data_IF_799967576094
#
_entry.id   IF_799967576094
#
_cell.length_a   1.000
_cell.length_b   1.000
_cell.length_c   1.000
_cell.angle_alpha   90.00
_cell.angle_beta   90.00
_cell.angle_gamma   90.00
#
_symmetry.space_group_name_H-M   'P 1'
#
loop_
_entity.id
_entity.type
_entity.pdbx_description
1 polymer ?
#
# COMPACT_ATOMS: atom_id res chain seq x y z
N UNK A 1 -4.45 -28.10 6.06
CA UNK A 1 -5.09 -27.30 6.84
C UNK A 1 -4.32 -25.70 6.51
N UNK A 2 -3.96 -25.51 4.93
CA UNK A 2 -3.21 -24.05 4.66
C UNK A 2 -2.65 -23.28 5.45
N UNK A 3 -1.48 -24.18 6.22
CA UNK A 3 -0.46 -23.65 7.00
C UNK A 3 0.42 -22.88 6.28
N UNK A 4 1.01 -21.44 7.22
CA UNK A 4 1.95 -20.62 6.47
C UNK A 4 3.46 -21.96 6.95
N UNK A 5 4.21 -21.64 6.32
CA UNK A 5 5.42 -22.27 6.19
C UNK A 5 6.31 -22.52 7.23
N UNK A 6 6.21 -21.57 8.07
CA UNK A 6 6.91 -21.01 9.55
C UNK A 6 6.14 -21.90 10.97
N UNK A 7 4.53 -21.75 10.67
CA UNK A 7 3.65 -22.69 11.25
C UNK A 7 3.64 -23.87 11.13
N UNK A 8 3.46 -24.43 9.86
CA UNK A 8 4.03 -26.10 9.68
C UNK A 8 5.50 -26.38 10.19
N UNK A 9 6.42 -25.59 10.05
CA UNK A 9 7.68 -25.79 10.49
C UNK A 9 7.15 -25.97 12.05
N UNK A 10 7.11 -25.33 13.14
CA UNK A 10 6.88 -25.52 14.45
C UNK A 10 6.09 -26.76 14.56
N UNK A 11 4.62 -27.39 13.96
CA UNK A 11 3.71 -28.19 14.00
C UNK A 11 4.83 -29.89 14.08
N UNK A 12 5.94 -29.63 13.23
CA UNK A 12 6.52 -30.73 12.31
C UNK A 12 7.51 -31.38 13.69
N UNK A 13 8.13 -29.95 14.70
CA UNK A 13 8.82 -30.47 16.34
C UNK A 13 7.87 -31.12 17.01
N UNK A 14 6.60 -31.20 16.86
CA UNK A 14 5.82 -32.11 17.82
C UNK A 14 6.58 -33.35 18.19
N UNK A 15 6.31 -33.99 19.22
CA UNK A 15 6.59 -35.39 19.46
C UNK A 15 5.65 -36.13 19.24
N UNK A 16 5.76 -37.40 19.09
CA UNK A 16 4.87 -38.94 17.89
C UNK A 16 3.50 -38.43 18.59
N UNK A 17 3.63 -38.65 20.00
CA UNK A 17 2.26 -38.33 20.87
C UNK A 17 0.88 -37.35 20.40
N UNK A 18 1.98 -36.04 20.56
CA UNK A 18 1.13 -35.06 19.74
C UNK A 18 0.54 -34.99 18.45
N UNK A 19 1.21 -35.97 17.76
CA UNK A 19 1.39 -35.49 16.22
C UNK A 19 0.10 -36.99 16.08
N UNK A 20 -0.13 -38.31 16.70
CA UNK A 20 -1.02 -39.00 16.63
C UNK A 20 -2.27 -38.60 17.02
N UNK A 21 -2.45 -37.70 18.44
CA UNK A 21 -3.50 -37.27 18.51
C UNK A 21 -4.25 -36.06 17.59
N UNK A 22 -3.59 -34.91 16.90
CA UNK A 22 -3.84 -34.19 16.20
C UNK A 22 -4.20 -35.33 15.26
N UNK A 23 -3.95 -36.69 14.34
CA UNK A 23 -4.31 -37.46 13.07
C UNK A 23 -5.35 -37.95 13.90
N UNK A 24 -5.82 -38.20 15.20
CA UNK A 24 -7.32 -39.11 15.68
C UNK A 24 -8.16 -37.96 15.76
N UNK A 25 -7.89 -36.65 16.11
CA UNK A 25 -8.68 -35.36 15.84
C UNK A 25 -9.18 -35.27 14.80
N UNK A 26 -8.47 -35.20 13.99
CA UNK A 26 -8.88 -34.60 12.32
C UNK A 26 -9.94 -36.37 11.77
N UNK A 27 -9.55 -37.09 12.31
CA UNK A 27 -10.04 -38.55 11.60
C UNK A 27 -11.16 -38.83 12.37
N UNK A 28 -11.91 -38.48 13.96
CA UNK A 28 -12.60 -38.54 14.38
C UNK A 28 -12.49 -39.57 15.78
N UNK A 29 -11.15 -40.16 15.74
CA UNK A 29 -10.84 -41.70 16.07
C UNK A 29 -10.60 -41.18 17.68
N UNK A 30 -10.94 -41.08 18.86
CA UNK A 30 -10.99 -41.16 20.40
C UNK A 30 -11.33 -42.63 20.41
N UNK A 31 -10.13 -43.16 20.95
CA UNK A 31 -10.71 -44.46 21.96
C UNK A 31 -11.27 -44.34 22.85
N UNK A 32 -12.11 -44.88 22.90
CA UNK A 32 -12.99 -44.48 24.38
C UNK A 32 -12.24 -45.70 25.51
N UNK A 33 -11.92 -44.98 26.46
CA UNK A 33 -11.45 -45.37 27.79
C UNK A 33 -10.59 -46.63 28.27
N UNK A 34 -9.05 -46.09 28.46
CA UNK A 34 -8.74 -47.28 29.60
C UNK A 34 -8.36 -48.82 29.43
N UNK A 35 -7.31 -48.69 28.34
CA UNK A 35 -7.10 -50.04 27.64
C UNK A 35 -7.09 -50.35 26.02
N UNK A 36 -6.64 -49.58 25.48
CA UNK A 36 -6.41 -49.73 23.78
C UNK A 36 -5.03 -50.16 23.90
N UNK A 37 -4.63 -51.59 23.98
CA UNK A 37 -3.34 -52.16 23.65
C UNK A 37 -3.12 -51.29 22.48
N UNK A 38 -1.69 -50.71 22.25
CA UNK A 38 -0.44 -50.63 21.62
C UNK A 38 -1.13 -51.55 20.18
N UNK A 39 -1.66 -50.62 18.93
CA UNK A 39 -1.80 -51.42 18.08
C UNK A 39 -0.92 -50.54 17.02
N UNK A 40 0.38 -51.44 17.11
CA UNK A 40 1.38 -51.13 16.02
C UNK A 40 0.75 -51.35 14.36
N UNK A 41 0.97 -50.49 13.04
CA UNK A 41 0.74 -50.58 12.20
C UNK A 41 0.92 -51.86 11.31
N UNK A 42 -0.38 -53.14 11.71
CA UNK A 42 -0.20 -54.10 10.78
C UNK A 42 -1.28 -54.75 11.13
N UNK A 43 -2.63 -54.17 10.22
CA UNK A 43 -3.46 -55.00 9.73
C UNK A 43 -4.19 -54.58 8.69
N UNK A 44 -3.85 -54.67 7.16
CA UNK A 44 -5.04 -54.73 6.13
C UNK A 44 -6.58 -55.58 6.65
N UNK A 45 -7.56 -54.99 6.17
CA UNK A 45 -9.10 -55.96 6.68
C UNK A 45 -9.72 -55.43 7.83
N UNK A 46 -10.52 -54.80 7.75
CA UNK A 46 -12.07 -54.50 8.10
C UNK A 46 -12.63 -53.43 8.56
N UNK A 47 -13.68 -53.27 7.81
CA UNK A 47 -13.96 -52.05 7.78
C UNK A 47 -14.35 -50.62 8.87
N UNK A 48 -12.67 -50.35 9.46
CA UNK A 48 -13.58 -48.71 10.09
C UNK A 48 -14.12 -48.04 9.37
N UNK A 49 -16.09 -48.22 10.09
CA UNK A 49 -16.26 -46.71 9.62
C UNK A 49 -16.06 -45.77 10.55
N UNK A 50 -15.19 -44.96 10.03
CA UNK A 50 -14.59 -43.97 10.47
C UNK A 50 -15.73 -42.89 10.31
N UNK A 51 -16.21 -42.78 11.35
CA UNK A 51 -17.36 -41.42 11.24
C UNK A 51 -16.28 -40.23 11.97
N UNK A 52 -15.52 -39.22 10.74
CA UNK A 52 -14.92 -38.05 11.11
C UNK A 52 -16.29 -37.18 11.83
N UNK A 53 -15.74 -36.61 13.36
CA UNK A 53 -16.05 -35.67 14.04
C UNK A 53 -15.86 -34.29 13.79
N UNK A 54 -14.70 -34.48 12.32
CA UNK A 54 -15.27 -32.80 11.98
C UNK A 54 -16.25 -32.67 10.75
N UNK A 55 -17.27 -33.12 11.12
CA UNK A 55 -17.91 -33.29 9.63
C UNK A 55 -18.52 -31.94 9.30
N UNK A 56 -18.08 -32.07 7.86
CA UNK A 56 -18.52 -30.26 7.24
C UNK A 56 -19.79 -30.70 6.91
N UNK A 57 -20.62 -29.21 7.73
CA UNK A 57 -22.10 -29.45 7.69
C UNK A 57 -22.91 -29.66 6.79
N UNK A 58 -22.51 -28.87 5.76
CA UNK A 58 -22.89 -28.89 4.13
C UNK A 58 -21.93 -29.09 3.06
N UNK A 59 -22.06 -29.90 1.75
CA UNK A 59 -21.06 -29.86 0.59
C UNK A 59 -21.05 -28.37 0.24
N UNK A 60 -20.51 -27.76 -0.59
CA UNK A 60 -20.30 -26.97 -1.30
C UNK A 60 -21.45 -26.66 -2.20
N UNK A 61 -21.93 -27.33 -3.07
CA UNK A 61 -23.29 -27.31 -3.90
C UNK A 61 -24.46 -26.77 -2.81
N UNK A 62 -24.67 -26.92 -1.81
CA UNK A 62 -26.02 -27.11 -0.97
C UNK A 62 -26.12 -25.00 -0.56
N UNK A 63 -24.96 -24.78 -0.62
CA UNK A 63 -24.76 -23.29 -0.13
C UNK A 63 -25.23 -22.68 -1.58
N UNK A 64 -24.57 -23.11 -2.66
CA UNK A 64 -24.55 -22.56 -4.08
C UNK A 64 -25.78 -22.64 -4.88
N UNK A 65 -26.39 -23.35 -4.42
CA UNK A 65 -27.88 -23.69 -4.61
C UNK A 65 -29.19 -22.40 -4.08
N UNK A 66 -28.72 -22.69 -2.88
CA UNK A 66 -29.29 -21.94 -2.04
C UNK A 66 -29.06 -20.19 -2.94
N UNK A 67 -28.09 -19.83 -2.90
CA UNK A 67 -27.79 -18.19 -3.76
C UNK A 67 -28.26 -18.15 -4.98
N UNK A 68 -28.11 -18.98 -5.69
CA UNK A 68 -29.00 -19.08 -7.15
C UNK A 68 -30.17 -18.87 -6.89
N UNK A 69 -31.13 -19.71 -5.88
CA UNK A 69 -32.19 -19.58 -5.38
C UNK A 69 -33.05 -18.16 -5.20
N UNK A 70 -31.48 -17.44 -4.60
CA UNK A 70 -32.24 -15.73 -4.50
C UNK A 70 -31.60 -14.88 -5.52
N UNK A 71 -31.22 -15.63 -6.24
CA UNK A 71 -31.04 -14.58 -7.93
C UNK A 71 -32.15 -14.82 -9.09
N UNK A 72 -32.77 -16.16 -8.76
CA UNK A 72 -33.49 -16.38 -9.71
C UNK A 72 -34.53 -15.37 -10.15
N UNK A 73 -34.68 -14.83 -10.82
CA UNK A 73 -35.67 -13.75 -11.38
C UNK A 73 -37.10 -14.13 -11.81
N UNK A 74 -37.55 -15.18 -11.74
CA UNK A 74 -38.66 -16.01 -11.90
C UNK A 74 -39.33 -16.02 -11.10
N UNK A 75 -38.98 -16.46 -9.80
CA UNK A 75 -39.93 -15.87 -8.50
C UNK A 75 -40.57 -14.58 -8.03
N UNK A 76 -41.79 -14.88 -7.67
CA UNK A 76 -42.40 -14.00 -7.02
C UNK A 76 -42.36 -13.23 -5.71
N UNK A 77 -42.14 -12.00 -6.36
CA UNK A 77 -41.60 -11.29 -4.99
C UNK A 77 -41.99 -11.57 -3.34
N UNK A 78 -43.35 -12.52 -3.20
CA UNK A 78 -43.21 -13.12 -2.19
C UNK A 78 -42.37 -13.92 -1.61
N UNK A 79 -42.55 -15.12 -2.69
CA UNK A 79 -41.32 -16.00 -2.37
C UNK A 79 -40.35 -15.67 -2.67
N UNK A 80 -39.55 -14.99 -3.48
CA UNK A 80 -38.14 -14.43 -2.98
C UNK A 80 -38.11 -13.65 -1.56
N UNK A 81 -39.03 -12.95 -0.84
CA UNK A 81 -39.00 -12.81 0.29
C UNK A 81 -38.72 -13.24 1.82
N UNK A 82 -39.29 -14.79 1.52
CA UNK A 82 -39.19 -16.03 2.16
C UNK A 82 -38.17 -16.49 2.01
N UNK A 83 -37.72 -16.43 0.54
CA UNK A 83 -36.25 -17.40 0.81
C UNK A 83 -34.82 -16.45 1.05
N UNK A 84 -34.66 -14.49 0.69
CA UNK A 84 -34.15 -14.88 1.38
C UNK A 84 -34.16 -14.24 2.67
N UNK A 85 -34.99 -14.50 3.40
CA UNK A 85 -34.98 -14.51 4.88
C UNK A 85 -33.93 -14.62 5.46
N UNK A 86 -33.49 -15.53 5.62
CA UNK A 86 -32.09 -16.34 6.08
C UNK A 86 -30.96 -16.05 5.13
N UNK A 87 -31.38 -15.39 4.19
CA UNK A 87 -29.58 -15.17 3.37
C UNK A 87 -28.47 -14.92 4.24
N UNK A 88 -28.32 -14.03 5.15
CA UNK A 88 -27.63 -13.39 6.10
C UNK A 88 -27.24 -14.88 6.77
N UNK A 89 -27.87 -15.53 7.10
CA UNK A 89 -27.63 -16.50 8.51
C UNK A 89 -26.50 -17.49 7.32
N UNK A 90 -27.31 -18.02 5.66
CA UNK A 90 -26.79 -18.87 5.37
C UNK A 90 -25.04 -18.21 4.70
N UNK A 91 -25.04 -16.87 4.02
CA UNK A 91 -23.83 -16.57 4.27
C UNK A 91 -23.00 -16.64 5.07
N UNK A 92 -22.83 -16.36 6.63
CA UNK A 92 -22.36 -16.66 7.87
C UNK A 92 -21.99 -17.87 7.64
N UNK A 93 -22.53 -18.84 7.46
CA UNK A 93 -22.50 -20.32 7.65
C UNK A 93 -21.41 -20.87 6.47
N UNK A 94 -21.44 -20.19 5.27
CA UNK A 94 -20.69 -20.31 4.14
C UNK A 94 -19.27 -19.98 4.38
N UNK A 95 -19.10 -18.74 5.06
CA UNK A 95 -17.91 -18.20 5.51
C UNK A 95 -17.61 -18.82 6.25
N UNK A 96 -17.90 -19.13 7.49
CA UNK A 96 -17.06 -19.92 8.23
C UNK A 96 -16.59 -21.41 7.74
N UNK A 97 -17.62 -21.96 6.89
CA UNK A 97 -17.16 -23.17 6.43
C UNK A 97 -16.02 -22.55 4.93
N UNK A 98 -15.84 -21.81 4.30
CA UNK A 98 -14.58 -21.13 3.31
C UNK A 98 -13.70 -20.91 4.60
N UNK A 99 -13.74 -20.47 5.67
CA UNK A 99 -12.28 -20.08 6.58
C UNK A 99 -11.87 -21.31 7.26
N UNK A 100 -12.64 -22.30 7.68
CA UNK A 100 -12.40 -23.61 8.64
C UNK A 100 -12.58 -24.85 8.25
N UNK A 101 -13.02 -24.90 7.26
CA UNK A 101 -13.05 -26.49 6.59
C UNK A 101 -11.94 -26.84 5.85
N UNK A 102 -11.47 -28.36 5.84
CA UNK A 102 -10.12 -28.35 5.13
C UNK A 102 -9.90 -28.06 3.85
N UNK A 103 -9.03 -27.55 3.63
CA UNK A 103 -9.02 -26.90 1.73
C UNK A 103 -9.51 -27.38 0.73
N UNK A 104 -9.40 -28.55 0.71
CA UNK A 104 -10.49 -29.67 -0.54
C UNK A 104 -11.90 -28.87 -0.37
N UNK A 105 -12.61 -28.45 0.80
CA UNK A 105 -13.60 -28.00 0.29
C UNK A 105 -13.79 -26.79 -0.15
N UNK A 106 -12.69 -25.61 0.07
CA UNK A 106 -12.47 -24.34 -0.77
C UNK A 106 -12.11 -25.06 -2.55
N UNK A 107 -11.18 -25.97 -2.65
CA UNK A 107 -11.32 -26.14 -4.25
C UNK A 107 -12.59 -26.82 -4.54
N UNK A 108 -13.33 -27.69 -3.85
CA UNK A 108 -14.54 -27.84 -4.49
C UNK A 108 -15.90 -26.48 -4.74
N UNK A 109 -15.57 -25.75 -3.46
CA UNK A 109 -16.60 -24.50 -4.09
C UNK A 109 -15.73 -24.03 -5.18
N UNK A 110 -14.87 -23.77 -5.69
CA UNK A 110 -14.45 -23.26 -6.51
C UNK A 110 -13.86 -23.98 -7.89
N UNK A 111 -14.03 -24.97 -7.97
CA UNK A 111 -14.11 -25.60 -9.00
C UNK A 111 -15.26 -25.97 -10.74
N UNK A 112 -14.63 -26.23 -11.50
CA UNK A 112 -15.29 -25.69 -12.74
C UNK A 112 -16.92 -26.19 -12.75
N UNK A 113 -17.26 -27.49 -12.00
CA UNK A 113 -18.64 -27.79 -11.74
C UNK A 113 -19.49 -27.00 -10.88
N UNK A 114 -19.04 -26.50 -9.33
CA UNK A 114 -19.31 -25.85 -8.37
C UNK A 114 -19.61 -24.28 -9.10
N UNK A 115 -18.56 -24.14 -9.36
CA UNK A 115 -18.49 -22.18 -10.05
C UNK A 115 -18.85 -21.33 -8.95
N UNK A 116 -18.06 -21.49 -7.85
CA UNK A 116 -18.76 -21.04 -6.53
C UNK A 116 -18.27 -19.41 -6.55
N UNK A 117 -17.37 -19.29 -6.92
CA UNK A 117 -16.93 -17.84 -7.06
C UNK A 117 -17.88 -16.72 -7.56
N UNK A 118 -17.99 -17.79 -8.83
CA UNK A 118 -19.13 -16.81 -9.58
C UNK A 118 -20.68 -16.36 -9.73
N UNK A 119 -21.43 -17.70 -8.93
CA UNK A 119 -22.09 -17.46 -8.14
C UNK A 119 -22.55 -16.32 -6.82
N UNK A 120 -20.95 -16.40 -6.11
CA UNK A 120 -20.92 -15.57 -4.86
C UNK A 120 -20.82 -14.06 -5.67
N UNK A 121 -19.79 -13.98 -6.27
CA UNK A 121 -19.61 -12.52 -7.11
C UNK A 121 -20.99 -11.55 -7.69
N UNK A 122 -21.93 -12.57 -8.20
CA UNK A 122 -22.88 -12.20 -8.87
C UNK A 122 -23.92 -12.12 -7.54
N UNK A 123 -24.09 -13.04 -6.87
CA UNK A 123 -25.36 -12.20 -5.62
C UNK A 123 -24.67 -11.25 -4.80
N UNK A 124 -22.89 -10.75 -4.84
CA UNK A 124 -22.58 -9.62 -4.38
C UNK A 124 -23.02 -8.40 -5.01
N UNK A 125 -23.34 -8.45 -6.33
CA UNK A 125 -23.50 -7.50 -7.56
C UNK A 125 -25.05 -7.58 -7.35
N UNK A 126 -25.52 -8.29 -6.96
CA UNK A 126 -27.16 -8.25 -7.05
C UNK A 126 -27.29 -7.17 -5.30
N UNK A 127 -26.58 -7.81 -4.60
CA UNK A 127 -27.09 -7.02 -2.97
C UNK A 127 -26.48 -5.58 -3.41
N UNK A 128 -25.79 -5.38 -3.84
CA UNK A 128 -25.13 -4.02 -4.22
C UNK A 128 -25.67 -3.16 -4.86
N UNK A 129 -26.46 -3.75 -6.08
CA UNK A 129 -26.99 -2.86 -7.08
C UNK A 129 -27.89 -1.64 -6.86
N UNK A 130 -28.86 -1.94 -5.92
CA UNK A 130 -29.65 -0.51 -5.26
C UNK A 130 -28.93 0.75 -4.60
N UNK A 131 -28.03 0.29 -4.13
CA UNK A 131 -27.08 1.03 -3.82
C UNK A 131 -26.05 2.24 -4.34
N UNK A 132 -26.12 1.47 -5.67
CA UNK A 132 -25.83 2.30 -6.67
C UNK A 132 -26.43 3.47 -7.44
N UNK A 133 -27.45 2.92 -7.80
CA UNK A 133 -28.63 3.68 -8.10
C UNK A 133 -29.26 4.92 -7.30
N UNK A 134 -29.39 4.99 -6.17
CA UNK A 134 -29.91 6.24 -5.00
C UNK A 134 -28.94 7.29 -5.01
N UNK A 135 -27.57 7.30 -5.59
CA UNK A 135 -27.09 8.48 -6.02
C UNK A 135 -27.59 9.24 -7.18
N UNK A 136 -28.41 8.73 -7.76
CA UNK A 136 -29.07 9.50 -9.18
C UNK A 136 -30.66 10.19 -8.47
N UNK A 137 -31.32 10.15 -7.15
CA UNK A 137 -32.09 10.69 -6.63
C UNK A 137 -31.71 12.09 -5.39
N UNK A 138 -30.40 12.40 -5.68
CA UNK A 138 -29.73 13.48 -5.23
C UNK A 138 -29.29 14.61 -5.84
N UNK A 139 -29.96 15.29 -6.97
CA UNK A 139 -29.68 16.25 -7.05
C UNK A 139 -31.14 17.80 -6.93
N UNK A 140 -30.94 18.25 -5.86
CA UNK A 140 -31.93 19.05 -5.24
C UNK A 140 -31.43 21.40 -6.57
N UNK A 141 -32.42 20.50 -7.61
CA UNK A 141 -32.18 22.26 -8.60
C UNK A 141 -32.50 21.75 -9.67
N UNK A 142 -33.96 22.24 -9.96
CA UNK A 142 -34.44 22.72 -11.20
C UNK A 142 -36.05 21.99 -11.01
N UNK A 143 -36.86 23.05 -10.50
CA UNK A 143 -38.29 23.38 -10.37
C UNK A 143 -38.63 24.08 -11.03
N UNK A 144 -39.25 24.03 -12.52
CA UNK A 144 -39.98 24.10 -13.89
C UNK A 144 -40.69 23.60 -14.42
N UNK A 145 -42.13 23.24 -14.41
CA UNK A 145 -43.19 22.88 -15.14
C UNK A 145 -43.88 21.92 -15.45
N UNK A 146 -44.82 21.32 -14.96
CA UNK A 146 -45.84 20.05 -15.55
C UNK A 146 -45.76 20.16 -16.74
N UNK A 147 -46.40 19.39 -17.65
CA UNK A 147 -46.41 19.23 -19.51
C UNK A 147 -45.57 19.21 -20.01
N UNK A 148 -45.08 18.00 -20.43
CA UNK A 148 -45.57 17.26 -21.72
C UNK A 148 -45.05 16.07 -22.01
N UNK A 149 -46.33 14.66 -22.25
CA UNK A 149 -45.85 13.34 -22.44
C UNK A 149 -45.77 13.20 -24.06
N UNK A 150 -44.68 13.52 -24.30
CA UNK A 150 -44.42 12.65 -25.82
C UNK A 150 -42.62 12.64 -26.30
N UNK A 151 -42.41 11.70 -26.11
CA UNK A 151 -41.25 11.39 -27.22
C UNK A 151 -40.39 10.40 -26.77
N UNK A 152 -40.89 9.09 -26.51
CA UNK A 152 -39.97 8.11 -26.81
C UNK A 152 -40.72 7.01 -27.99
N UNK A 153 -41.15 6.96 -28.88
CA UNK A 153 -41.57 6.28 -29.78
C UNK A 153 -40.54 6.50 -31.08
N UNK A 154 -39.16 6.50 -31.53
CA UNK A 154 -38.73 5.78 -32.82
C UNK A 154 -37.65 4.64 -32.76
N UNK A 155 -38.30 3.34 -32.65
CA UNK A 155 -37.65 2.06 -33.09
C UNK A 155 -37.22 2.52 -34.91
N UNK A 156 -36.74 2.42 -35.69
CA UNK A 156 -36.41 2.20 -37.45
C UNK A 156 -35.14 3.04 -37.21
N UNK A 157 -34.08 2.54 -38.13
CA UNK A 157 -34.03 1.40 -39.17
C UNK A 157 -32.73 0.99 -39.67
N UNK A 158 -32.56 0.19 -39.96
CA UNK A 158 -31.50 -0.42 -40.62
C UNK A 158 -30.93 0.18 -42.00
N UNK A 159 -29.53 0.49 -42.23
CA UNK A 159 -28.56 0.16 -43.28
C UNK A 159 -28.52 1.61 -44.42
N UNK A 160 -27.28 0.63 -44.59
CA UNK A 160 -26.33 1.86 -45.66
C UNK A 160 -25.47 3.19 -45.13
N UNK A 161 -23.72 3.23 -44.93
CA UNK A 161 -23.10 2.54 -46.08
C UNK A 161 -21.58 2.60 -45.56
N UNK A 162 -20.65 1.74 -45.90
CA UNK A 162 -19.63 1.31 -45.91
C UNK A 162 -18.39 2.29 -46.43
N UNK A 163 -17.47 2.04 -45.75
CA UNK A 163 -15.76 2.14 -45.78
C UNK A 163 -15.28 2.31 -44.20
N UNK A 164 -14.12 1.51 -44.26
CA UNK A 164 -12.49 1.63 -43.65
C UNK A 164 -12.66 2.69 -42.80
N UNK A 165 -12.30 2.13 -41.55
CA UNK A 165 -11.09 3.16 -40.81
C UNK A 165 -10.52 2.41 -39.20
N UNK A 166 -9.84 1.18 -38.88
CA UNK A 166 -9.47 1.12 -37.75
C UNK A 166 -9.12 2.14 -37.30
N UNK A 167 -9.32 2.34 -35.64
CA UNK A 167 -8.01 2.15 -34.95
C UNK A 167 -7.97 0.84 -33.79
N UNK A 168 -7.82 0.63 -33.66
CA UNK A 168 -7.83 -0.60 -32.62
C UNK A 168 -8.03 0.23 -31.24
N UNK A 169 -9.18 0.22 -31.08
CA UNK A 169 -9.52 0.44 -29.44
C UNK A 169 -9.98 -0.81 -28.17
N UNK A 170 -9.60 -1.08 -27.45
CA UNK A 170 -9.46 -2.43 -26.43
C UNK A 170 -10.76 -2.93 -26.30
N UNK A 171 -10.92 -4.31 -26.53
CA UNK A 171 -11.92 -4.95 -26.03
C UNK A 171 -12.29 -5.37 -24.42
N UNK A 172 -11.70 -4.27 -23.55
CA UNK A 172 -12.09 -4.93 -22.48
C UNK A 172 -12.46 -3.76 -22.12
N UNK A 173 -12.80 -2.28 -22.72
CA UNK A 173 -13.87 -1.30 -22.53
C UNK A 173 -15.37 -2.01 -22.65
N UNK A 174 -15.87 -2.96 -23.46
CA UNK A 174 -17.02 -3.44 -24.15
C UNK A 174 -17.39 -4.76 -22.95
N UNK A 175 -16.61 -5.26 -21.78
CA UNK A 175 -16.57 -6.39 -20.59
C UNK A 175 -17.42 -5.81 -20.00
N UNK A 176 -16.16 -4.23 -19.23
CA UNK A 176 -16.88 -3.81 -18.47
C UNK A 176 -18.08 -3.35 -18.06
N UNK A 177 -19.25 -3.23 -19.41
CA UNK A 177 -20.59 -2.72 -19.52
C UNK A 177 -21.27 -3.69 -18.73
N UNK A 178 -20.84 -4.93 -18.68
CA UNK A 178 -22.16 -5.91 -18.62
C UNK A 178 -22.75 -5.82 -17.03
N UNK A 179 -21.93 -5.47 -15.53
CA UNK A 179 -22.27 -5.75 -15.13
C UNK A 179 -23.76 -5.32 -14.40
N UNK A 180 -23.20 -4.04 -14.48
CA UNK A 180 -23.95 -2.94 -14.22
C UNK A 180 -25.51 -2.87 -15.08
N UNK A 181 -25.12 -2.57 -15.81
CA UNK A 181 -26.32 -2.24 -16.84
C UNK A 181 -26.93 -3.53 -17.03
N UNK A 182 -27.24 -4.30 -17.10
CA UNK A 182 -27.79 -5.97 -17.01
C UNK A 182 -28.96 -5.64 -16.43
N UNK A 183 -29.04 -4.49 -15.48
CA UNK A 183 -30.21 -3.93 -14.76
C UNK A 183 -31.37 -2.65 -14.99
N UNK A 184 -30.85 -2.39 -15.99
CA UNK A 184 -31.71 -1.04 -16.49
C UNK A 184 -32.94 -1.05 -17.12
N UNK A 185 -32.79 -2.27 -17.82
CA UNK A 185 -33.91 -2.45 -18.83
C UNK A 185 -35.22 -2.87 -17.15
N UNK A 186 -36.78 -3.00 -18.48
CA UNK A 186 -37.95 -2.52 -17.16
C UNK A 186 -38.33 -4.09 -16.30
N UNK A 187 -37.16 -5.31 -16.25
CA UNK A 187 -37.10 -6.03 -15.43
C UNK A 187 -36.33 -5.21 -14.19
N UNK A 188 -35.68 -4.49 -14.62
CA UNK A 188 -34.64 -3.95 -13.12
C UNK A 188 -35.51 -3.50 -12.05
N UNK A 189 -36.84 -2.78 -12.39
CA UNK A 189 -37.91 -2.12 -11.30
C UNK A 189 -37.93 -3.13 -10.29
N UNK A 190 -38.33 -4.57 -10.77
CA UNK A 190 -38.37 -5.32 -9.60
C UNK A 190 -37.60 -5.80 -8.90
N UNK A 191 -36.07 -5.89 -9.38
CA UNK A 191 -34.94 -6.43 -9.58
C UNK A 191 -34.00 -5.66 -7.79
N UNK A 192 -34.29 -3.84 -8.54
CA UNK A 192 -34.20 -3.16 -7.83
C UNK A 192 -34.45 -3.32 -6.84
N UNK A 193 -36.09 -3.21 -6.52
CA UNK A 193 -36.92 -3.42 -5.08
C UNK A 193 -36.11 -4.59 -4.15
N UNK A 194 -35.88 -5.58 -4.94
CA UNK A 194 -35.19 -7.25 -4.43
C UNK A 194 -34.05 -6.84 -3.52
N UNK A 195 -32.98 -6.46 -4.49
CA UNK A 195 -31.79 -5.70 -4.17
C UNK A 195 -31.54 -4.88 -2.94
N UNK A 196 -32.74 -4.03 -3.10
CA UNK A 196 -33.04 -2.44 -1.65
C UNK A 196 -33.13 -3.52 -0.56
N UNK A 197 -34.14 -4.71 -0.65
CA UNK A 197 -34.40 -5.29 0.53
C UNK A 197 -33.24 -6.33 0.95
N UNK A 198 -32.47 -6.69 0.30
CA UNK A 198 -30.53 -7.33 0.78
C UNK A 198 -29.35 -6.43 1.21
N UNK A 199 -29.52 -5.46 0.69
CA UNK A 199 -28.80 -4.49 0.53
C UNK A 199 -28.84 -3.77 2.41
N UNK A 200 -30.03 -3.68 2.95
CA UNK A 200 -29.92 -3.31 4.10
C UNK A 200 -29.48 -4.36 5.59
N UNK A 201 -29.49 -5.12 4.63
CA UNK A 201 -28.68 -6.45 5.99
C UNK A 201 -27.15 -6.29 5.98
N UNK A 202 -26.63 -7.21 6.74
CA UNK A 202 -25.72 -7.56 6.45
C UNK A 202 -24.66 -8.63 5.66
N UNK A 203 -25.45 -8.97 4.11
CA UNK A 203 -25.34 -9.91 3.38
C UNK A 203 -24.05 -9.47 2.16
N UNK A 204 -23.99 -8.46 2.20
CA UNK A 204 -22.63 -7.05 1.55
C UNK A 204 -21.77 -7.72 2.39
N UNK A 205 -21.45 -7.25 3.55
CA UNK A 205 -20.61 -7.63 4.32
C UNK A 205 -19.66 -8.83 4.10
N UNK A 206 -20.90 -9.86 4.59
CA UNK A 206 -20.67 -11.37 4.81
C UNK A 206 -19.83 -11.97 3.57
N UNK A 207 -20.31 -11.72 2.35
CA UNK A 207 -20.23 -11.77 0.85
C UNK A 207 -18.28 -11.11 0.83
N UNK A 208 -17.82 -10.14 0.98
CA UNK A 208 -16.75 -9.40 1.10
C UNK A 208 -15.68 -10.51 1.94
N UNK A 209 -16.25 -10.76 3.77
CA UNK A 209 -15.80 -11.77 4.50
C UNK A 209 -15.47 -13.06 3.34
N UNK A 210 -16.35 -13.77 3.09
CA UNK A 210 -16.36 -14.95 2.39
C UNK A 210 -14.70 -14.90 0.98
N UNK A 211 -15.42 -13.26 0.33
CA UNK A 211 -13.84 -13.26 -0.64
C UNK A 211 -12.92 -13.12 0.24
N UNK A 212 -12.35 -12.83 1.70
CA UNK A 212 -11.35 -12.70 1.92
C UNK A 212 -10.84 -14.04 2.42
N UNK A 213 -11.84 -14.86 2.50
CA UNK A 213 -11.51 -16.14 2.86
C UNK A 213 -11.01 -16.92 1.97
N UNK A 214 -11.45 -17.18 0.39
CA UNK A 214 -11.28 -17.55 -0.70
C UNK A 214 -9.38 -17.19 -1.01
N UNK A 215 -9.30 -15.71 -0.89
CA UNK A 215 -8.06 -15.15 -0.96
C UNK A 215 -6.99 -15.56 0.14
N UNK A 216 -7.07 -15.90 1.09
CA UNK A 216 -6.31 -16.33 1.90
C UNK A 216 -6.20 -17.90 1.25
N UNK A 217 -6.56 -18.08 0.39
CA UNK A 217 -5.96 -19.43 -0.41
C UNK A 217 -5.36 -19.57 -1.26
N UNK A 218 -3.96 -19.75 -1.62
CA UNK A 218 -3.31 -18.94 -2.85
C UNK A 218 -4.00 -19.45 -4.06
N UNK A 219 -4.42 -20.11 -4.60
CA UNK A 219 -5.26 -20.33 -5.78
C UNK A 219 -6.52 -19.39 -5.87
N UNK A 220 -7.36 -19.80 -4.87
CA UNK A 220 -8.82 -18.88 -4.81
C UNK A 220 -8.03 -17.67 -4.51
N UNK A 221 -7.67 -16.75 -4.51
CA UNK A 221 -6.58 -15.77 -4.61
C UNK A 221 -6.22 -15.07 -6.01
N UNK A 222 -5.53 -16.17 -7.02
CA UNK A 222 -5.35 -16.15 -8.23
C UNK A 222 -6.83 -15.95 -9.02
N UNK A 223 -7.58 -17.17 -8.39
CA UNK A 223 -8.60 -17.00 -9.33
C UNK A 223 -9.55 -15.71 -9.26
N UNK A 224 -9.85 -14.91 -7.84
CA UNK A 224 -10.35 -13.84 -7.77
C UNK A 224 -9.58 -12.55 -8.35
N UNK A 225 -8.90 -12.73 -8.83
CA UNK A 225 -7.29 -11.70 -9.44
C UNK A 225 -7.91 -11.74 -10.87
N UNK A 226 -8.24 -12.91 -11.56
CA UNK A 226 -8.67 -13.25 -13.02
C UNK A 226 -10.10 -12.98 -13.09
N UNK A 227 -10.60 -13.26 -12.35
CA UNK A 227 -12.27 -13.50 -12.62
C UNK A 227 -12.53 -11.85 -12.68
N UNK A 228 -13.30 -11.38 -13.94
CA UNK A 228 -13.41 -10.23 -14.53
C UNK A 228 -14.31 -9.23 -14.18
N UNK A 229 -15.38 -10.10 -13.13
CA UNK A 229 -15.68 -8.68 -12.08
C UNK A 229 -15.47 -9.02 -10.39
N UNK A 230 -14.88 -9.72 -10.15
CA UNK A 230 -14.78 -9.86 -8.28
C UNK A 230 -14.01 -8.99 -7.86
N UNK A 231 -12.63 -8.08 -8.17
CA UNK A 231 -11.94 -6.87 -7.79
C UNK A 231 -13.03 -5.51 -8.08
N UNK A 232 -13.88 -5.64 -9.35
CA UNK A 232 -14.88 -4.56 -9.67
C UNK A 232 -16.18 -4.43 -8.42
N UNK A 233 -16.22 -5.69 -8.21
CA UNK A 233 -18.06 -5.64 -7.17
C UNK A 233 -16.95 -5.24 -6.01
N UNK A 234 -15.89 -6.05 -5.64
CA UNK A 234 -15.01 -5.40 -4.07
C UNK A 234 -15.02 -3.82 -3.82
N UNK A 235 -14.49 -3.40 -4.95
CA UNK A 235 -14.61 -2.37 -5.43
C UNK A 235 -15.90 -1.32 -4.70
N UNK A 236 -16.64 -1.78 -5.48
CA UNK A 236 -18.24 -1.15 -5.57
C UNK A 236 -18.74 -1.27 -4.10
N UNK A 237 -18.10 -2.19 -3.55
CA UNK A 237 -18.57 -2.54 -2.19
C UNK A 237 -18.07 -1.14 -1.40
N UNK A 238 -16.90 -0.65 -1.62
CA UNK A 238 -16.88 0.45 -0.79
C UNK A 238 -18.08 1.59 -0.79
N UNK A 239 -19.15 1.49 -1.42
CA UNK A 239 -20.33 2.17 -1.28
C UNK A 239 -20.93 2.01 -0.07
N UNK A 240 -20.71 0.85 0.85
CA UNK A 240 -21.72 0.44 1.75
C UNK A 240 -21.34 1.51 3.02
N UNK A 241 -22.74 1.48 3.62
CA UNK A 241 -22.39 2.57 4.75
C UNK A 241 -21.83 2.04 5.66
N UNK A 242 -21.57 0.72 6.20
CA UNK A 242 -20.77 -0.05 7.20
C UNK A 242 -19.45 -0.03 7.23
N UNK A 243 -19.11 1.73 7.90
CA UNK A 243 -17.50 2.09 8.18
C UNK A 243 -16.14 0.43 7.79
N UNK A 244 -17.23 -0.35 9.01
CA UNK A 244 -16.21 -1.72 8.90
C UNK A 244 -16.10 -2.61 7.36
N UNK A 245 -17.10 -2.66 6.46
CA UNK A 245 -16.90 -2.98 5.45
C UNK A 245 -15.95 -2.31 4.34
N UNK A 246 -16.21 -1.49 4.44
CA UNK A 246 -15.60 0.17 3.92
C UNK A 246 -13.86 -0.86 4.29
N UNK A 247 -13.53 -0.30 5.79
CA UNK A 247 -12.13 -0.94 6.04
C UNK A 247 -11.45 -2.27 5.46
N UNK A 248 -12.70 -3.36 5.17
CA UNK A 248 -12.33 -4.67 5.02
C UNK A 248 -11.83 -4.51 3.28
N UNK A 249 -13.16 -4.02 2.70
CA UNK A 249 -12.98 -3.92 1.35
C UNK A 249 -11.38 -3.19 0.77
N UNK A 250 -10.61 -2.17 1.85
CA UNK A 250 -9.74 -1.37 1.61
C UNK A 250 -8.44 -2.32 1.66
N UNK A 251 -8.27 -3.28 3.11
CA UNK A 251 -7.72 -4.54 3.25
C UNK A 251 -7.30 -5.32 1.87
N UNK A 252 -8.69 -5.68 1.38
CA UNK A 252 -8.68 -6.76 0.16
C UNK A 252 -8.20 -6.24 -0.69
N UNK A 253 -8.44 -4.79 -1.79
CA UNK A 253 -7.98 -4.34 -2.25
C UNK A 253 -6.24 -3.99 -2.76
N UNK A 254 -5.89 -3.08 -1.21
CA UNK A 254 -4.61 -3.27 -0.81
C UNK A 254 -3.37 -4.37 -0.97
N UNK A 255 -4.08 -5.48 -0.53
CA UNK A 255 -3.24 -6.62 -0.61
C UNK A 255 -3.42 -7.36 -2.23
N UNK A 256 -4.62 -7.26 -2.87
CA UNK A 256 -4.33 -7.21 -4.65
C UNK A 256 -3.29 -6.27 -5.15
N UNK A 257 -3.43 -4.80 -4.75
CA UNK A 257 -2.91 -3.57 -5.11
C UNK A 257 -0.74 -4.42 -4.88
N UNK A 258 -0.68 -4.88 -4.08
CA UNK A 258 0.90 -5.03 -3.74
C UNK A 258 1.71 -6.30 -4.36
N UNK A 259 0.69 -7.37 -5.01
CA UNK A 259 1.05 -8.22 -5.79
C UNK A 259 1.69 -8.12 -7.17
N UNK A 260 2.45 -8.45 -8.01
CA UNK A 260 3.04 -8.19 -9.47
C UNK A 260 1.93 -8.36 -10.35
N UNK A 261 1.57 -7.71 -11.40
CA UNK A 261 0.46 -7.17 -11.82
C UNK A 261 -0.97 -6.69 -11.48
N UNK A 262 -1.14 -6.89 -10.20
CA UNK A 262 -2.31 -6.52 -9.55
C UNK A 262 -2.60 -4.45 -9.25
N UNK A 263 -1.49 -4.15 -9.24
CA UNK A 263 -1.55 -2.66 -9.19
C UNK A 263 -3.00 -2.20 -10.24
N UNK A 264 -2.55 -2.60 -11.98
CA UNK A 264 -3.01 -2.04 -13.10
C UNK A 264 -4.82 -2.74 -12.87
N UNK A 265 -4.49 -3.94 -11.96
CA UNK A 265 -5.93 -4.39 -11.77
C UNK A 265 -7.01 -3.55 -10.61
N UNK A 266 -6.41 -2.65 -10.01
CA UNK A 266 -6.77 -2.13 -8.76
C UNK A 266 -7.56 -0.34 -9.84
N UNK A 267 -6.25 -0.22 -10.39
CA UNK A 267 -6.35 1.43 -11.28
C UNK A 267 -8.03 1.03 -11.98
N UNK A 268 -7.69 -0.40 -12.86
CA UNK A 268 -8.68 -0.45 -13.90
C UNK A 268 -10.46 -0.94 -13.37
N UNK A 269 -9.86 -1.12 -11.78
CA UNK A 269 -11.28 -1.39 -10.84
C UNK A 269 -11.79 0.21 -10.64
N UNK A 270 -10.96 0.86 -10.34
CA UNK A 270 -11.43 2.38 -9.80
C UNK A 270 -11.89 3.05 -10.97
N UNK A 271 -11.00 2.81 -12.33
CA UNK A 271 -11.89 3.49 -13.59
C UNK A 271 -13.27 2.89 -13.58
N UNK A 272 -13.33 1.59 -13.88
CA UNK A 272 -14.75 1.09 -13.39
C UNK A 272 -15.77 1.54 -12.36
N UNK A 273 -15.48 2.18 -11.51
CA UNK A 273 -15.71 2.57 -9.93
C UNK A 273 -16.46 4.33 -10.02
N UNK A 274 -15.55 5.09 -11.05
CA UNK A 274 -15.60 6.35 -11.49
C UNK A 274 -16.90 6.32 -12.38
N UNK A 275 -16.93 5.56 -13.09
CA UNK A 275 -18.05 5.19 -14.17
C UNK A 275 -19.42 5.06 -13.97
N UNK A 276 -19.15 3.84 -13.13
CA UNK A 276 -20.23 2.93 -12.73
C UNK A 276 -21.07 3.93 -11.57
N UNK A 277 -20.27 4.89 -10.66
CA UNK A 277 -20.65 6.02 -9.70
C UNK A 277 -21.00 7.00 -10.20
N UNK A 278 -20.33 7.18 -11.16
CA UNK A 278 -20.34 8.99 -12.49
C UNK A 278 -19.64 10.00 -11.45
N UNK A 279 -18.52 9.33 -10.57
CA UNK A 279 -17.66 10.66 -10.53
C UNK A 279 -16.92 11.07 -11.54
N UNK A 280 -16.34 12.29 -10.90
CA UNK A 280 -15.70 13.32 -12.42
C UNK A 280 -14.18 13.05 -12.23
N UNK A 281 -13.49 12.28 -10.82
CA UNK A 281 -11.81 11.79 -10.91
C UNK A 281 -11.78 10.54 -10.42
N UNK A 282 -11.46 9.75 -10.66
CA UNK A 282 -10.95 8.69 -9.73
C UNK A 282 -10.84 8.53 -8.30
N UNK A 283 -11.18 8.01 -7.66
CA UNK A 283 -11.01 8.43 -6.20
C UNK A 283 -12.20 9.10 -5.02
N UNK A 284 -12.41 10.05 -6.06
CA UNK A 284 -13.19 11.20 -5.46
C UNK A 284 -14.21 10.12 -4.57
N UNK A 285 -15.31 9.46 -4.45
CA UNK A 285 -15.66 9.24 -3.59
C UNK A 285 -15.60 8.45 -2.06
N UNK A 286 -13.81 7.86 -2.79
CA UNK A 286 -13.08 7.47 -1.55
C UNK A 286 -12.55 8.36 -0.55
N UNK A 287 -12.22 9.88 -1.18
CA UNK A 287 -11.87 11.13 -0.15
C UNK A 287 -12.66 11.73 0.32
N UNK A 288 -13.92 11.75 -0.19
CA UNK A 288 -15.43 12.30 0.38
C UNK A 288 -15.62 11.15 1.63
N UNK A 289 -15.69 9.50 1.77
CA UNK A 289 -15.49 8.72 3.02
C UNK A 289 -14.64 8.82 3.72
N UNK A 290 -13.55 9.60 3.24
CA UNK A 290 -12.02 9.71 4.67
C UNK A 290 -12.27 10.90 5.14
N UNK A 291 -12.84 12.01 3.90
CA UNK A 291 -12.29 13.14 4.82
C UNK A 291 -13.93 12.94 6.08
N UNK A 292 -14.88 12.77 5.90
CA UNK A 292 -16.06 12.63 6.32
C UNK A 292 -16.38 11.78 7.70
N UNK A 293 -15.37 11.07 7.64
CA UNK A 293 -15.47 9.39 8.75
C UNK A 293 -14.13 10.34 9.99
N UNK A 294 -15.43 10.55 11.10
CA UNK A 294 -15.00 10.76 12.48
C UNK A 294 -14.94 10.12 13.41
N UNK A 295 -15.41 8.72 13.08
CA UNK A 295 -15.59 8.16 13.90
C UNK A 295 -14.82 6.41 14.33
N UNK A 296 -14.65 6.15 13.23
CA UNK A 296 -13.98 4.33 13.00
C UNK A 296 -12.62 4.66 12.14
N UNK A 297 -11.77 4.86 13.45
CA UNK A 297 -10.69 5.04 12.64
C UNK A 297 -9.55 3.51 12.44
N UNK A 298 -10.20 2.63 12.25
CA UNK A 298 -9.92 1.30 11.58
C UNK A 298 -10.06 1.62 10.31
N UNK A 299 -11.17 1.73 9.83
CA UNK A 299 -11.18 2.58 8.45
C UNK A 299 -10.61 3.32 8.09
N UNK A 300 -10.10 4.37 9.06
CA UNK A 300 -9.17 5.27 8.63
C UNK A 300 -7.98 4.93 8.52
N UNK A 301 -7.46 4.35 9.36
CA UNK A 301 -5.87 3.43 8.81
C UNK A 301 -6.01 2.59 7.67
N UNK A 302 -7.10 1.89 7.38
CA UNK A 302 -6.97 1.04 5.92
C UNK A 302 -7.13 2.35 5.01
N UNK A 303 -7.71 3.18 4.96
CA UNK A 303 -8.05 4.02 4.17
C UNK A 303 -6.42 5.00 3.50
N UNK A 304 -5.95 4.96 4.68
CA UNK A 304 -4.40 6.01 4.30
C UNK A 304 -3.33 4.60 4.19
N UNK A 305 -3.76 3.56 4.67
CA UNK A 305 -2.66 2.96 3.91
C UNK A 305 -3.06 2.32 2.44
N UNK A 306 -4.32 2.12 2.49
CA UNK A 306 -4.50 1.52 0.84
C UNK A 306 -4.16 2.94 -0.05
N UNK A 307 -4.10 4.14 0.39
CA UNK A 307 -3.43 5.12 -0.65
C UNK A 307 -2.09 5.13 -0.49
N UNK A 308 -1.46 5.26 0.76
CA UNK A 308 0.18 4.94 0.65
C UNK A 308 0.37 3.90 -0.56
N UNK A 309 0.18 2.55 -0.24
CA UNK A 309 0.31 2.02 -1.17
C UNK A 309 -0.14 2.16 -2.93
N UNK A 310 -1.33 2.67 -3.09
CA UNK A 310 -1.61 2.63 -4.20
C UNK A 310 -0.95 3.93 -5.14
N UNK A 311 -0.38 4.68 -4.45
CA UNK A 311 0.46 5.78 -5.01
C UNK A 311 1.83 5.07 -4.54
N UNK A 312 2.65 5.14 -3.99
CA UNK A 312 3.89 4.97 -3.65
C UNK A 312 4.65 3.36 -3.76
N UNK A 313 3.66 2.34 -4.04
CA UNK A 313 4.14 0.75 -4.78
C UNK A 313 4.89 0.72 -5.79
N UNK A 314 4.22 2.02 -6.87
CA UNK A 314 4.65 2.12 -8.26
C UNK A 314 6.22 2.18 -9.02
N UNK A 315 7.03 1.47 -9.35
CA UNK A 315 7.55 1.45 -10.25
C UNK A 315 8.25 2.77 -11.01
N UNK A 316 7.81 2.84 -11.72
CA UNK A 316 7.81 4.52 -12.57
C UNK A 316 7.55 5.49 -11.37
N UNK A 317 8.50 6.60 -11.31
CA UNK A 317 8.43 7.51 -10.61
C UNK A 317 7.57 8.86 -10.67
N UNK A 318 7.77 9.13 -12.33
CA UNK A 318 6.42 9.89 -12.75
C UNK A 318 5.29 9.48 -12.83
N UNK A 319 5.20 7.90 -12.85
CA UNK A 319 3.67 7.85 -12.65
C UNK A 319 3.37 7.94 -11.15
N UNK A 320 4.14 7.60 -10.41
CA UNK A 320 4.03 7.91 -8.87
C UNK A 320 3.64 9.15 -8.59
N UNK A 321 4.47 10.31 -9.00
CA UNK A 321 4.41 12.02 -8.99
C UNK A 321 2.72 12.31 -9.40
N UNK A 322 2.21 11.75 -10.88
CA UNK A 322 0.76 11.86 -11.29
C UNK A 322 -0.20 11.08 -10.52
N UNK A 323 0.15 10.10 -9.96
CA UNK A 323 -0.99 9.25 -8.98
C UNK A 323 -0.95 9.83 -7.05
N UNK A 324 -0.06 10.40 -6.96
CA UNK A 324 0.14 11.42 -6.09
C UNK A 324 -0.54 12.69 -6.09
N UNK A 325 -0.20 13.14 -7.21
CA UNK A 325 -0.71 14.99 -7.63
C UNK A 325 -2.47 14.49 -7.95
N UNK A 326 -2.70 13.38 -7.96
CA UNK A 326 -4.35 13.04 -8.34
C UNK A 326 -5.18 13.17 -7.04
N UNK A 327 -4.65 12.75 -5.99
CA UNK A 327 -4.95 12.57 -4.54
C UNK A 327 -4.88 14.20 -3.88
N UNK A 328 -3.48 15.16 -4.60
CA UNK A 328 -3.71 16.25 -3.83
C UNK A 328 -4.99 17.20 -5.09
N UNK A 329 -4.75 16.92 -5.77
CA UNK A 329 -6.33 17.24 -6.79
C UNK A 329 -7.71 17.02 -6.03
N UNK A 330 -7.47 16.20 -5.10
CA UNK A 330 -9.01 15.84 -4.49
C UNK A 330 -8.91 16.23 -2.80
N UNK A 331 -7.76 17.02 -2.83
CA UNK A 331 -7.73 17.92 -1.45
C UNK A 331 -6.98 16.98 -0.26
N UNK A 332 -6.62 15.85 -0.55
CA UNK A 332 -5.66 14.79 0.46
C UNK A 332 -4.91 15.84 1.24
N UNK A 333 -3.90 16.45 0.50
CA UNK A 333 -2.80 17.15 1.66
C UNK A 333 -3.46 18.30 2.16
N UNK A 334 -4.42 19.30 1.77
CA UNK A 334 -4.96 20.14 2.75
C UNK A 334 -5.76 18.98 3.73
N UNK A 335 -6.24 17.57 3.41
CA UNK A 335 -6.79 17.97 4.86
C UNK A 335 -5.95 16.80 5.67
N UNK A 336 -4.52 16.84 5.33
CA UNK A 336 -3.49 15.81 6.22
C UNK A 336 -2.27 17.22 6.68
N UNK A 337 -2.28 18.53 6.16
CA UNK A 337 -1.78 19.52 6.89
C UNK A 337 -2.04 19.90 7.92
N UNK A 338 -3.20 19.80 8.25
CA UNK A 338 -3.73 20.11 10.10
C UNK A 338 -2.94 19.53 10.75
N UNK A 339 -1.78 19.47 11.05
CA UNK A 339 -0.76 19.38 11.87
C UNK A 339 -0.18 20.98 12.19
N UNK A 340 -0.32 21.24 13.73
CA UNK A 340 0.10 22.53 13.76
C UNK A 340 1.17 22.82 13.62
N UNK A 341 1.62 23.89 12.77
CA UNK A 341 3.21 24.26 12.27
C UNK A 341 3.99 24.21 13.31
N UNK A 342 4.93 23.47 13.52
CA UNK A 342 6.33 23.73 14.86
C UNK A 342 6.40 25.16 14.98
N UNK A 343 5.27 24.96 16.11
CA UNK A 343 5.49 26.47 17.14
C UNK A 343 6.94 26.85 17.31
N UNK A 344 7.57 27.97 16.61
CA UNK A 344 8.62 28.80 16.39
C UNK A 344 8.19 29.63 17.65
N UNK A 345 9.07 29.58 18.79
CA UNK A 345 9.15 30.29 20.18
C UNK A 345 9.24 31.88 19.77
N UNK A 346 8.20 32.15 19.14
CA UNK A 346 8.28 34.08 19.28
C UNK A 346 7.48 34.73 17.91
N UNK A 347 6.30 34.79 17.94
CA UNK A 347 5.45 36.06 17.42
C UNK A 347 4.05 35.64 17.34
N UNK A 348 3.63 36.16 18.36
CA UNK A 348 2.11 36.45 18.29
C UNK A 348 1.59 38.11 18.22
N UNK A 349 1.21 38.14 16.96
CA UNK A 349 -0.13 38.86 16.89
C UNK A 349 -0.82 39.40 15.99
N UNK A 350 -2.02 39.06 15.89
CA UNK A 350 -2.57 39.75 14.95
C UNK A 350 -3.39 39.24 13.60
N UNK A 351 -4.30 38.50 13.04
CA UNK A 351 -4.68 38.61 12.32
C UNK A 351 -6.91 37.44 12.46
N UNK A 352 -7.24 38.03 12.51
CA UNK A 352 -8.49 38.28 11.91
C UNK A 352 -8.84 36.59 11.73
N UNK A 353 -10.33 36.78 12.99
CA UNK A 353 -10.97 35.43 12.57
C UNK A 353 -11.68 35.13 11.76
N UNK A 354 -11.63 34.31 11.07
CA UNK A 354 -12.74 33.92 9.77
C UNK A 354 -13.02 32.05 10.45
N UNK A 355 -14.07 32.12 10.06
CA UNK A 355 -15.00 30.83 10.71
C UNK A 355 -14.69 29.54 10.12
N UNK A 356 -13.86 29.02 11.01
CA UNK A 356 -13.77 27.74 11.19
C UNK A 356 -14.35 26.05 12.12
N UNK A 357 -15.36 26.11 11.49
CA UNK A 357 -16.46 25.61 12.16
C UNK A 357 -16.71 23.97 11.85
N UNK A 358 -16.48 23.31 11.29
CA UNK A 358 -15.89 21.96 11.22
C UNK A 358 -14.73 20.73 11.34
N UNK A 359 -13.63 21.95 10.50
CA UNK A 359 -12.63 20.81 10.24
C UNK A 359 -11.63 21.08 11.57
N UNK A 360 -11.29 22.59 12.48
CA UNK A 360 -10.47 22.73 13.37
C UNK A 360 -10.90 21.89 14.79
N UNK A 361 -12.24 21.14 14.39
CA UNK A 361 -13.32 20.41 15.39
C UNK A 361 -12.39 18.75 15.24
N UNK A 362 -11.90 18.52 14.02
CA UNK A 362 -11.73 16.79 13.46
C UNK A 362 -10.18 16.82 13.99
N UNK A 363 -9.50 18.08 13.65
CA UNK A 363 -8.22 18.06 14.52
C UNK A 363 -8.08 17.91 15.43
N UNK A 364 -8.58 19.05 16.28
CA UNK A 364 -8.74 19.33 17.71
C UNK A 364 -9.52 18.00 18.20
N UNK A 365 -10.12 17.10 17.85
CA UNK A 365 -11.29 15.76 18.27
C UNK A 365 -10.07 14.87 17.95
N UNK A 366 -9.68 14.77 17.19
CA UNK A 366 -8.42 13.60 17.08
C UNK A 366 -7.20 13.55 17.69
N UNK A 367 -6.90 14.90 17.90
CA UNK A 367 -5.81 15.13 19.05
C UNK A 367 -6.10 14.57 20.21
N UNK A 368 -7.56 15.02 20.68
CA UNK A 368 -7.69 15.91 22.45
C UNK A 368 -9.17 14.46 22.71
N UNK A 369 -8.98 13.58 21.83
CA UNK A 369 -9.81 12.25 22.13
C UNK A 369 -8.39 11.41 22.42
N UNK A 370 -7.85 11.09 23.29
CA UNK A 370 -6.54 10.47 23.57
C UNK A 370 -7.11 9.63 24.77
N UNK A 371 -7.59 8.26 24.05
CA UNK A 371 -7.24 7.06 24.65
C UNK A 371 -6.09 6.12 23.75
N UNK A 372 -4.75 6.84 23.82
CA UNK A 372 -3.56 6.68 23.63
C UNK A 372 -3.31 4.90 22.77
N UNK A 373 -4.11 4.45 21.86
CA UNK A 373 -3.88 3.46 20.75
C UNK A 373 -4.09 3.93 19.49
N UNK A 374 -5.30 4.02 19.11
CA UNK A 374 -6.08 3.80 17.54
C UNK A 374 -5.35 5.10 16.85
N UNK A 375 -5.37 6.09 17.76
CA UNK A 375 -4.83 7.15 17.08
C UNK A 375 -3.67 7.29 16.62
N UNK A 376 -2.60 6.77 17.46
CA UNK A 376 -1.21 6.46 16.92
C UNK A 376 -1.45 5.53 15.28
N UNK A 377 -1.84 4.59 15.15
CA UNK A 377 -1.85 3.44 14.14
C UNK A 377 -2.22 4.80 12.68
N UNK A 378 -2.94 5.40 12.94
CA UNK A 378 -3.63 6.23 11.56
C UNK A 378 -2.60 7.45 11.98
N UNK A 379 -1.86 7.97 13.17
CA UNK A 379 -0.61 8.63 12.68
C UNK A 379 0.44 8.55 12.23
N UNK A 380 0.92 6.74 12.16
CA UNK A 380 2.15 6.28 11.63
C UNK A 380 1.31 6.59 9.82
N UNK A 381 0.13 6.30 9.53
CA UNK A 381 0.01 5.71 8.63
C UNK A 381 -0.05 7.06 7.60
N UNK A 382 -0.42 8.19 8.51
CA UNK A 382 -0.29 9.67 7.49
C UNK A 382 1.24 10.21 7.38
N UNK A 383 2.14 9.55 8.84
CA UNK A 383 3.57 10.31 8.57
C UNK A 383 4.39 9.30 7.76
N UNK A 384 3.54 7.89 6.94
CA UNK A 384 4.70 7.26 6.37
C UNK A 384 4.14 7.74 5.06
N UNK A 385 3.07 8.43 5.04
CA UNK A 385 2.81 9.47 3.41
C UNK A 385 3.46 10.22 3.14
N UNK A 386 3.67 11.19 4.38
CA UNK A 386 4.10 12.27 4.04
C UNK A 386 5.35 12.47 3.51
N UNK A 387 6.57 11.35 4.37
CA UNK A 387 7.76 10.70 4.43
C UNK A 387 8.27 10.88 2.92
N UNK A 388 7.27 9.95 2.12
CA UNK A 388 7.24 9.43 0.67
C UNK A 388 6.56 10.55 -0.33
N UNK A 389 6.02 11.59 0.21
CA UNK A 389 5.27 12.76 -0.98
C UNK A 389 7.02 13.26 -1.53
N UNK A 390 6.40 13.18 -2.83
CA UNK A 390 7.75 13.90 -3.66
C UNK A 390 7.37 15.42 -4.08
N UNK A 391 8.26 16.02 -3.32
CA UNK A 391 8.27 17.70 -4.19
C UNK A 391 9.51 18.01 -4.97
N UNK A 392 8.78 17.79 -6.44
CA UNK A 392 9.91 17.92 -7.31
C UNK A 392 10.11 19.49 -7.87
N UNK A 393 9.72 20.37 -7.22
CA UNK A 393 10.35 21.99 -6.90
C UNK A 393 11.32 21.85 -6.05
N UNK A 394 11.61 21.36 -4.80
CA UNK A 394 12.35 21.08 -3.71
C UNK A 394 13.78 20.44 -5.07
N UNK A 395 13.64 19.34 -5.28
CA UNK A 395 14.90 18.27 -5.69
C UNK A 395 14.92 18.81 -7.10
N UNK A 396 14.60 20.14 -7.64
CA UNK A 396 15.18 20.69 -8.40
C UNK A 396 15.85 21.88 -7.90
N UNK A 397 15.48 22.65 -7.22
CA UNK A 397 16.23 23.58 -6.59
C UNK A 397 17.09 23.12 -5.40
N UNK A 398 17.37 21.87 -4.85
CA UNK A 398 18.61 21.14 -4.54
C UNK A 398 19.56 20.37 -5.53
N UNK A 399 18.82 20.20 -6.71
CA UNK A 399 19.90 19.43 -7.66
C UNK A 399 21.12 20.98 -8.04
N UNK A 400 20.30 22.31 -8.65
CA UNK A 400 20.86 23.60 -8.84
C UNK A 400 21.85 24.35 -7.77
N UNK A 401 21.41 23.71 -6.62
CA UNK A 401 22.11 24.36 -5.48
C UNK A 401 23.43 23.40 -5.08
N UNK A 402 23.28 22.14 -5.41
CA UNK A 402 24.24 20.93 -5.72
C UNK A 402 25.56 21.00 -6.87
N UNK A 403 24.95 21.69 -8.22
CA UNK A 403 25.77 22.20 -9.23
C UNK A 403 26.62 23.39 -9.16
N UNK A 404 26.31 24.19 -8.21
CA UNK A 404 26.81 25.22 -7.99
C UNK A 404 27.69 25.06 -6.41
N UNK A 405 27.55 24.09 -5.98
CA UNK A 405 28.39 23.41 -4.78
C UNK A 405 29.48 22.92 -5.65
N UNK A 406 29.72 21.87 -6.49
CA UNK A 406 30.26 21.35 -7.20
C UNK A 406 31.13 22.36 -8.24
N UNK A 407 30.78 23.23 -8.66
CA UNK A 407 31.89 24.21 -9.23
C UNK A 407 32.78 24.95 -8.14
N UNK A 408 32.19 25.30 -6.75
CA UNK A 408 33.11 25.59 -5.95
C UNK A 408 34.38 24.58 -5.40
N UNK A 409 33.61 23.68 -5.64
CA UNK A 409 34.90 22.59 -5.32
C UNK A 409 35.91 22.53 -6.33
N UNK A 410 35.38 22.34 -7.61
CA UNK A 410 36.43 22.70 -8.62
C UNK A 410 37.07 23.79 -8.72
N UNK A 411 36.83 25.01 -8.19
CA UNK A 411 37.76 26.42 -8.43
C UNK A 411 38.70 26.29 -6.86
N UNK A 412 37.94 25.69 -5.92
CA UNK A 412 39.29 25.13 -4.83
C UNK A 412 39.82 23.90 -5.06
N UNK A 413 39.90 23.30 -5.89
CA UNK A 413 40.61 22.36 -6.61
C UNK A 413 41.57 23.12 -7.30
N UNK A 414 41.30 23.91 -8.26
CA UNK A 414 42.53 24.91 -8.87
C UNK A 414 43.35 25.34 -8.21
N UNK A 415 42.68 26.23 -7.11
CA UNK A 415 43.29 26.91 -6.40
C UNK A 415 44.52 26.30 -5.49
N UNK A 416 43.97 25.09 -4.95
CA UNK A 416 44.91 24.11 -4.51
C UNK A 416 46.28 23.45 -5.27
N UNK A 417 46.06 23.41 -6.88
CA UNK A 417 46.85 23.28 -7.68
C UNK A 417 47.87 24.09 -7.75
N UNK A 418 47.03 25.35 -8.17
CA UNK A 418 48.20 26.86 -7.95
C UNK A 418 49.14 26.60 -6.59
N UNK A 419 48.38 26.64 -5.84
CA UNK A 419 49.40 26.83 -4.35
C UNK A 419 50.83 25.59 -3.98
N UNK A 420 50.12 24.55 -4.64
CA UNK A 420 51.23 23.43 -4.59
C UNK A 420 52.07 23.42 -5.39
N UNK A 421 51.69 23.85 -6.99
CA UNK A 421 52.81 24.53 -7.96
C UNK A 421 54.10 25.59 -7.23
N UNK A 422 52.87 26.69 -6.65
CA UNK A 422 53.92 27.72 -6.11
C UNK A 422 54.95 27.23 -5.26
N UNK A 423 54.42 26.16 -3.89
CA UNK A 423 55.15 26.01 -2.93
C UNK A 423 56.35 25.03 -3.35
N UNK A 424 55.96 24.34 -4.56
CA UNK A 424 57.28 23.86 -4.99
C UNK A 424 58.38 24.52 -5.54
N UNK A 425 57.98 25.42 -6.35
CA UNK A 425 58.56 26.19 -7.20
C UNK A 425 59.35 27.34 -5.87
N UNK A 426 58.84 27.66 -4.40
CA UNK A 426 59.77 28.37 -3.40
C UNK A 426 60.53 27.29 -2.83
N UNK A 427 59.81 25.92 -2.86
CA UNK A 427 61.11 24.79 -2.11
C UNK A 427 62.12 25.35 -2.88
N UNK A 428 61.92 24.92 -4.54
CA UNK A 428 63.10 24.51 -5.20
C UNK A 428 64.13 25.55 -4.94
N UNK A 429 63.50 27.38 -5.31
CA UNK A 429 64.26 28.40 -5.11
C UNK A 429 65.38 28.42 -3.83
N UNK A 430 64.54 28.28 -2.43
CA UNK A 430 65.12 28.02 -1.24
C UNK A 430 66.02 27.18 -1.42
N UNK A 431 65.90 26.19 -1.84
CA UNK A 431 66.95 24.87 -1.89
C UNK A 431 68.47 25.09 -2.63
N UNK A 432 68.33 25.95 -3.83
CA UNK A 432 69.52 26.44 -4.58
C UNK A 432 70.01 27.96 -3.56
N UNK A 433 68.83 28.22 -3.29
CA UNK A 433 69.77 29.77 -2.49
C UNK A 433 70.47 29.03 -1.17
N UNK A 434 70.09 28.08 -0.21
CA UNK A 434 70.44 27.45 0.57
C UNK A 434 72.16 26.71 -0.20
N UNK A 435 72.00 26.03 -1.18
CA UNK A 435 73.25 25.41 -1.60
C UNK A 435 74.70 26.84 -2.23
N UNK A 436 74.02 27.60 -2.51
CA UNK A 436 74.64 28.92 -2.75
C UNK A 436 75.41 29.60 -1.60
N UNK A 437 74.69 29.47 -0.53
CA UNK A 437 75.42 29.89 0.84
C UNK A 437 76.07 29.15 1.39
N UNK A 438 75.73 28.11 1.13
CA UNK A 438 76.61 27.01 1.35
C UNK A 438 78.05 26.83 0.71
N UNK A 439 78.20 26.97 -0.44
CA UNK A 439 79.17 26.98 -1.44
C UNK A 439 80.07 28.06 -0.99
N UNK A 440 79.40 29.48 -0.63
CA UNK A 440 80.26 30.85 -0.22
C UNK A 440 80.92 30.52 1.02
N UNK A 441 80.12 30.17 2.18
CA UNK A 441 80.53 29.55 3.45
C UNK A 441 81.60 28.97 2.89
N UNK A 442 81.86 27.67 2.59
CA UNK A 442 82.78 26.59 2.18
C UNK A 442 83.92 27.38 1.61
N UNK A 443 83.69 28.62 0.62
CA UNK A 443 84.84 29.51 0.40
C UNK A 443 85.28 30.61 1.31
N UNK A 444 84.93 31.16 2.00
CA UNK A 444 85.06 31.87 3.01
C UNK A 444 85.46 31.36 4.18
N UNK A 445 86.05 29.72 4.44
CA UNK A 445 86.16 28.97 5.32
C UNK A 445 87.79 28.65 4.73
N UNK A 446 87.55 28.43 3.15
CA UNK A 446 88.99 28.05 2.80
C UNK A 446 89.73 29.52 3.10
N UNK A 447 89.24 30.38 2.71
CA UNK A 447 89.92 31.95 2.58
C UNK A 447 90.70 32.01 4.35
N UNK A 448 89.44 32.12 5.27
CA UNK A 448 90.11 31.81 6.89
C UNK A 448 91.12 31.08 7.03
N UNK A 449 90.97 29.73 6.35
CA UNK A 449 92.49 28.78 6.78
C UNK A 449 93.49 29.28 6.33
N UNK A 450 93.65 29.61 5.16
CA UNK A 450 94.60 30.82 4.69
C UNK A 450 95.07 31.60 4.97
N UNK A 451 94.24 32.68 5.67
CA UNK A 451 94.52 33.49 6.61
C UNK A 451 95.20 33.02 7.88
N UNK A 452 94.85 32.27 8.80
CA UNK A 452 94.77 31.33 9.68
C UNK A 452 96.49 30.73 9.57
N UNK A 453 96.71 30.37 8.48
CA UNK A 453 98.11 29.79 8.45
C UNK A 453 99.16 30.31 8.16
N UNK A 454 98.84 32.12 7.62
CA UNK A 454 99.17 33.25 7.02
C UNK A 454 99.94 33.81 8.58
N UNK A 455 99.07 34.10 9.42
CA UNK A 455 98.78 34.12 11.09
C UNK A 455 99.83 33.44 11.38
N UNK A 456 99.89 32.10 11.57
CA UNK A 456 100.37 31.46 12.17
C UNK A 456 102.69 31.43 11.55
N UNK A 457 102.42 31.24 10.72
CA UNK A 457 103.63 31.94 10.02
C UNK A 457 105.03 32.92 10.26
N UNK A 458 103.77 34.34 10.68
CA UNK A 458 103.73 35.44 11.12
C UNK A 458 104.14 35.40 12.64
N UNK A 459 103.74 34.62 13.58
CA UNK A 459 104.32 34.49 14.76
C UNK A 459 104.97 33.46 15.31
N UNK A 460 106.35 33.26 14.70
CA UNK A 460 107.46 32.78 15.63
C UNK A 460 108.15 33.86 16.22
N UNK A 461 107.72 33.54 17.32
CA UNK A 461 108.83 34.82 18.57
C UNK A 461 110.14 33.70 18.29
N UNK A 462 111.40 34.82 18.44
CA UNK A 462 112.79 34.45 18.72
C UNK A 462 112.68 34.26 20.33
N UNK A 463 113.49 33.55 20.67
CA UNK A 463 113.41 33.30 22.35
C UNK A 463 114.24 33.89 23.60
N UNK A 464 113.68 34.02 24.40
CA UNK A 464 113.87 33.85 25.93
C UNK A 464 114.21 35.16 27.02
N UNK A 465 113.49 35.26 27.77
CA UNK A 465 113.96 35.79 29.37
C UNK A 465 113.07 35.97 30.13
N UNK A 466 112.52 35.00 31.25
CA UNK A 466 112.27 35.10 32.08
C UNK A 466 110.56 35.43 33.13
N UNK A 467 110.04 34.93 33.42
CA UNK A 467 109.72 35.52 34.46
C UNK A 467 108.42 34.67 35.05
N UNK A 468 108.02 33.85 36.11
CA UNK A 468 107.51 33.98 36.90
C UNK A 468 105.92 33.07 37.12
N UNK A 469 105.72 32.19 38.04
CA UNK A 469 104.03 31.98 38.79
C UNK A 469 103.29 31.45 37.87
N UNK A 470 103.45 29.71 38.71
CA UNK A 470 102.37 28.89 37.99
C UNK A 470 101.09 29.50 38.63
N UNK A 471 99.89 29.83 38.84
CA UNK A 471 98.95 29.02 40.32
C UNK A 471 97.44 29.00 39.14
N UNK A 472 97.21 28.16 39.13
CA UNK A 472 95.65 27.64 39.45
C UNK A 472 94.59 28.49 38.94
N UNK A 473 93.83 27.88 37.36
CA UNK A 473 92.55 27.41 38.42
C UNK A 473 91.41 26.62 37.28
N UNK A 474 90.87 25.76 37.42
CA UNK A 474 89.69 25.31 37.17
C UNK A 474 88.69 26.24 36.52
#
# INVERSE_FOLDING_TARGET
MNLPPDKARLLRQYDNEKKWDLICDQVGARAGGHNATILAPCAFGDAFVLQERFQVKNPPHAYIQKLQGFLDPGVTRKKFRRRVQESTKVLRELEISLRTNHIGWVREFLNDDNKGLDVLVEYLSFAQCAVMFDFEGLDPGEDAGALDKSRSWSRSIEDLHQSNGQPVSSSLARSARHSVLRYSTMSGRKTLKNSRLVSQKDDVHVCIMCLRAIMNYQYGFNLVMSHPHAVNEIALSLNNKNARTKALVLELLAAVCLVRGGHEIILSAFDNFKEVCKEKQRFEKLMDYFQNEDSNIDFMVACMQFINIVVHSVEDMNFRVHLQYEFTKLGLDNFLEVSPPPLSPGQVDGALAMPHDRLTSLCSSLLQKSKHTESDKLAVQIQAYLDNVFDVGGLLEDAETKNVALEKVEELEDHLSHLTEKLLDLENENMMRVAELEKQLLHKNKELEVVRVSVFVKEVPSPLGKGGGVRERR
#
